data_IF_614751474751
#
_entry.id   IF_614751474751
#
_cell.length_a   1.000
_cell.length_b   1.000
_cell.length_c   1.000
_cell.angle_alpha   90.00
_cell.angle_beta   90.00
_cell.angle_gamma   90.00
#
_symmetry.space_group_name_H-M   'P 1'
#
loop_
_entity.id
_entity.type
_entity.pdbx_description
1 polymer ?
#
# COMPACT_ATOMS: atom_id res chain seq x y z
N UNK A 1 -19.88 -32.35 6.66
CA UNK A 1 -19.34 -31.25 7.64
C UNK A 1 -18.30 -32.24 8.29
N UNK A 2 -19.43 -33.58 8.97
CA UNK A 2 -19.00 -34.19 10.23
C UNK A 2 -17.55 -34.94 10.12
N UNK A 3 -17.05 -35.12 9.04
CA UNK A 3 -15.65 -35.75 9.18
C UNK A 3 -14.95 -34.25 9.67
N UNK A 4 -14.63 -33.41 9.21
CA UNK A 4 -13.64 -32.17 10.02
C UNK A 4 -14.07 -31.97 11.47
N UNK A 5 -15.64 -32.24 12.17
CA UNK A 5 -15.19 -32.46 13.13
C UNK A 5 -14.88 -33.10 13.92
N UNK A 6 -15.06 -34.79 13.20
CA UNK A 6 -14.13 -35.92 14.03
C UNK A 6 -12.68 -35.59 13.66
N UNK A 7 -12.07 -35.07 12.86
CA UNK A 7 -10.76 -34.74 12.72
C UNK A 7 -10.44 -33.62 13.77
N UNK A 8 -10.98 -32.83 13.89
CA UNK A 8 -10.92 -31.58 15.01
C UNK A 8 -10.75 -32.42 16.76
N UNK A 9 -11.96 -33.16 17.04
CA UNK A 9 -12.01 -33.61 18.10
C UNK A 9 -10.51 -34.64 18.35
N UNK A 10 -10.27 -35.55 17.22
CA UNK A 10 -9.29 -36.47 17.86
C UNK A 10 -8.15 -35.75 17.84
N UNK A 11 -7.93 -34.51 16.55
CA UNK A 11 -6.51 -33.83 17.23
C UNK A 11 -6.77 -32.91 18.31
N UNK A 12 -7.61 -32.42 19.46
CA UNK A 12 -8.08 -32.12 20.53
C UNK A 12 -7.55 -33.28 21.40
N UNK A 13 -7.84 -34.13 21.46
CA UNK A 13 -7.81 -35.66 22.16
C UNK A 13 -6.05 -36.08 22.40
N UNK A 14 -5.27 -35.64 21.03
CA UNK A 14 -3.97 -36.39 20.83
C UNK A 14 -3.64 -34.56 21.82
N UNK A 15 -3.87 -33.74 21.50
CA UNK A 15 -3.48 -32.31 21.88
C UNK A 15 -3.16 -32.40 23.82
N UNK A 16 -4.89 -33.09 24.11
CA UNK A 16 -4.96 -33.13 26.05
C UNK A 16 -3.86 -34.41 26.27
N UNK A 17 -3.97 -35.28 25.66
CA UNK A 17 -2.87 -36.29 26.34
C UNK A 17 -1.19 -36.05 25.97
N UNK A 18 -0.90 -35.39 24.78
CA UNK A 18 0.25 -34.90 24.91
C UNK A 18 0.26 -33.59 26.17
N UNK A 19 -0.48 -32.92 26.34
CA UNK A 19 -0.09 -32.03 27.34
C UNK A 19 -0.18 -32.72 28.75
N UNK A 20 -1.16 -33.74 28.72
CA UNK A 20 -1.03 -34.46 30.27
C UNK A 20 0.31 -35.61 30.37
N UNK A 21 0.89 -35.95 29.37
CA UNK A 21 2.18 -36.47 29.15
C UNK A 21 3.26 -35.39 29.46
N UNK A 22 3.33 -34.15 28.89
CA UNK A 22 4.36 -33.42 29.70
C UNK A 22 4.10 -32.83 30.52
N UNK A 23 2.40 -32.69 31.17
CA UNK A 23 2.48 -32.26 32.70
C UNK A 23 2.73 -33.48 33.09
N UNK A 24 2.69 -35.00 33.46
CA UNK A 24 3.24 -35.62 34.29
C UNK A 24 4.67 -35.85 34.01
N UNK A 25 5.73 -35.74 32.77
CA UNK A 25 6.80 -35.20 33.18
C UNK A 25 7.49 -34.10 33.91
N UNK A 26 6.71 -32.81 33.74
CA UNK A 26 6.71 -31.85 34.94
C UNK A 26 6.47 -31.67 36.01
N UNK A 27 5.63 -32.95 35.89
CA UNK A 27 5.26 -33.13 37.94
C UNK A 27 5.76 -34.54 38.07
N UNK A 28 6.93 -35.18 37.80
CA UNK A 28 7.45 -36.43 37.83
C UNK A 28 7.58 -36.19 39.46
N UNK A 29 8.41 -37.25 39.82
CA UNK A 29 8.82 -36.70 41.14
C UNK A 29 10.06 -36.04 41.94
N UNK A 30 8.91 -34.47 41.84
CA UNK A 30 10.26 -33.16 42.45
C UNK A 30 9.66 -33.58 43.88
N UNK A 31 9.65 -34.45 44.34
CA UNK A 31 9.58 -34.66 46.26
C UNK A 31 10.22 -35.66 46.51
N UNK A 32 11.68 -35.61 45.86
CA UNK A 32 12.98 -35.92 46.51
C UNK A 32 13.93 -34.88 46.80
N UNK A 33 13.59 -34.28 48.04
CA UNK A 33 14.35 -33.33 48.24
C UNK A 33 15.11 -31.96 47.94
N UNK A 34 14.10 -30.49 47.78
CA UNK A 34 14.46 -29.52 47.83
C UNK A 34 15.98 -29.35 48.80
N UNK A 35 16.82 -29.18 47.72
CA UNK A 35 18.18 -28.77 48.73
C UNK A 35 17.40 -27.63 49.90
N UNK A 36 17.74 -26.72 50.54
CA UNK A 36 17.63 -25.92 51.55
C UNK A 36 17.62 -24.69 50.43
N UNK A 37 16.64 -23.89 50.44
CA UNK A 37 16.83 -22.48 49.39
C UNK A 37 17.98 -21.70 50.38
N UNK A 38 19.25 -22.22 49.67
CA UNK A 38 20.48 -21.13 49.46
C UNK A 38 20.17 -20.03 48.81
N UNK A 39 20.41 -18.68 49.20
CA UNK A 39 20.64 -17.79 48.19
C UNK A 39 21.65 -17.64 47.57
N UNK A 40 21.19 -17.46 46.05
CA UNK A 40 21.82 -17.97 45.23
C UNK A 40 23.30 -17.03 44.94
N UNK A 41 24.28 -18.06 44.85
CA UNK A 41 25.86 -17.07 45.03
C UNK A 41 25.99 -16.36 43.30
N UNK A 42 26.66 -15.11 43.61
CA UNK A 42 26.77 -13.94 42.64
C UNK A 42 27.42 -15.09 41.57
N UNK A 43 28.26 -15.90 41.67
CA UNK A 43 28.83 -16.57 40.25
C UNK A 43 27.10 -17.31 39.90
N UNK A 44 26.40 -17.87 40.15
CA UNK A 44 25.24 -18.52 39.35
C UNK A 44 24.15 -17.77 39.10
N UNK A 45 24.25 -16.49 39.60
CA UNK A 45 23.32 -15.29 38.40
C UNK A 45 24.15 -14.70 37.75
N UNK A 46 25.21 -14.34 37.65
CA UNK A 46 26.31 -14.05 36.41
C UNK A 46 26.32 -15.14 35.45
N UNK A 47 26.07 -16.80 35.72
CA UNK A 47 25.87 -18.03 34.85
C UNK A 47 23.92 -17.75 34.24
N UNK A 48 23.77 -17.67 35.43
CA UNK A 48 22.20 -17.36 35.06
C UNK A 48 21.78 -16.38 33.96
N UNK A 49 22.76 -15.16 34.07
CA UNK A 49 22.18 -14.26 33.00
C UNK A 49 22.75 -14.36 31.34
N UNK A 50 24.50 -15.41 31.53
CA UNK A 50 25.16 -15.08 30.09
C UNK A 50 24.31 -16.38 30.04
N UNK A 51 23.56 -17.34 30.47
CA UNK A 51 22.83 -19.29 29.99
C UNK A 51 21.34 -18.41 29.68
N UNK A 52 20.86 -17.52 30.33
CA UNK A 52 19.24 -17.55 30.05
C UNK A 52 18.89 -16.24 30.16
N UNK A 53 19.39 -14.99 30.51
CA UNK A 53 18.87 -13.71 30.68
C UNK A 53 19.38 -13.10 29.36
N UNK A 54 20.62 -12.72 28.92
CA UNK A 54 21.14 -12.26 27.74
C UNK A 54 20.77 -13.00 26.55
N UNK A 55 20.47 -14.40 26.48
CA UNK A 55 20.00 -14.90 25.26
C UNK A 55 18.61 -14.63 25.21
N UNK A 56 17.60 -14.68 26.30
CA UNK A 56 16.28 -14.07 25.85
C UNK A 56 16.21 -12.91 25.52
N UNK A 57 16.99 -11.50 26.03
CA UNK A 57 16.78 -10.34 25.84
C UNK A 57 16.93 -10.04 24.34
N UNK A 58 18.40 -10.83 23.82
CA UNK A 58 18.31 -11.09 22.42
C UNK A 58 17.70 -11.29 21.76
N UNK A 59 17.00 -12.47 21.99
CA UNK A 59 16.08 -12.64 20.90
C UNK A 59 14.41 -11.87 20.95
N UNK A 60 14.13 -11.22 22.72
CA UNK A 60 13.47 -10.06 22.15
C UNK A 60 13.57 -8.91 21.21
N UNK A 61 15.08 -8.46 21.35
CA UNK A 61 15.30 -7.66 20.37
C UNK A 61 15.42 -7.94 19.10
N UNK A 62 15.70 -9.19 18.52
CA UNK A 62 16.30 -9.61 17.16
C UNK A 62 14.28 -9.63 16.82
N UNK A 63 13.64 -10.15 17.52
CA UNK A 63 12.10 -10.53 17.07
C UNK A 63 11.71 -8.90 16.45
N UNK A 64 12.04 -7.75 17.95
CA UNK A 64 11.90 -6.56 17.72
C UNK A 64 12.51 -6.46 16.35
N UNK A 65 13.29 -6.47 15.87
CA UNK A 65 14.06 -5.46 14.86
C UNK A 65 13.31 -6.78 13.41
N UNK A 66 13.10 -7.66 13.41
CA UNK A 66 12.37 -7.93 12.27
C UNK A 66 10.57 -8.24 12.37
N UNK A 67 10.03 -7.28 13.67
CA UNK A 67 8.86 -6.45 13.28
C UNK A 67 8.70 -5.27 12.66
N UNK A 68 10.38 -4.60 12.99
CA UNK A 68 10.28 -3.41 12.35
C UNK A 68 10.35 -3.59 10.61
N UNK A 69 11.51 -5.05 10.65
CA UNK A 69 11.57 -5.19 8.81
C UNK A 69 10.38 -5.41 8.19
N UNK A 70 9.11 -6.22 8.88
CA UNK A 70 8.23 -6.65 8.47
C UNK A 70 7.52 -4.85 7.80
N UNK A 71 7.30 -4.05 9.37
CA UNK A 71 6.68 -3.19 8.65
C UNK A 71 7.07 -2.13 7.87
N UNK A 72 8.70 -2.31 7.89
CA UNK A 72 9.02 -1.32 6.43
C UNK A 72 8.63 -2.07 5.66
N UNK A 73 8.88 -3.65 5.37
CA UNK A 73 7.76 -4.05 4.10
C UNK A 73 6.82 -3.90 3.72
N UNK A 74 5.40 -3.41 4.75
CA UNK A 74 4.25 -3.31 4.60
C UNK A 74 4.40 -1.52 3.95
N UNK A 75 4.86 -1.00 4.62
CA UNK A 75 4.99 0.37 4.43
C UNK A 75 5.68 0.59 2.59
N UNK A 76 6.13 -0.24 2.16
CA UNK A 76 7.04 -0.31 1.00
C UNK A 76 5.86 -0.66 0.01
N UNK A 77 4.98 -1.27 0.49
CA UNK A 77 3.51 -2.35 -0.41
C UNK A 77 2.75 -0.94 -0.40
N UNK A 78 2.57 -0.54 0.78
CA UNK A 78 1.68 0.79 0.37
C UNK A 78 1.87 1.84 -0.12
N UNK A 79 3.04 2.21 -0.37
CA UNK A 79 3.92 2.92 -1.18
C UNK A 79 4.02 2.73 -2.45
N UNK A 80 4.04 1.58 -3.10
CA UNK A 80 3.72 0.92 -4.51
C UNK A 80 2.35 0.60 -4.47
N UNK A 81 1.03 0.53 -4.00
CA UNK A 81 -0.03 0.72 -4.48
C UNK A 81 -0.19 1.77 -4.64
N UNK A 82 0.72 3.01 -3.93
CA UNK A 82 -0.20 4.43 -4.22
C UNK A 82 -0.02 5.23 -5.38
N UNK A 83 1.61 4.46 -5.81
CA UNK A 83 2.38 5.14 -7.16
C UNK A 83 1.44 4.29 -8.39
N UNK A 84 1.02 2.76 -7.97
CA UNK A 84 0.24 2.18 -9.20
C UNK A 84 -0.92 2.49 -9.49
N UNK A 85 -1.88 2.94 -8.09
CA UNK A 85 -2.79 3.85 -8.23
C UNK A 85 -2.97 5.31 -8.85
N UNK A 86 -2.06 6.14 -8.87
CA UNK A 86 -1.35 7.17 -9.21
C UNK A 86 -1.17 7.04 -10.72
N UNK A 87 -0.82 6.29 -11.08
CA UNK A 87 -0.24 5.18 -12.52
C UNK A 87 -1.71 5.15 -13.52
N UNK A 88 -2.57 4.51 -12.47
CA UNK A 88 -3.61 3.91 -12.88
C UNK A 88 -5.01 5.07 -13.19
N UNK A 89 -4.64 5.59 -12.25
CA UNK A 89 -5.90 7.01 -12.35
C UNK A 89 -5.70 7.92 -13.63
N UNK A 90 -4.26 8.29 -13.77
CA UNK A 90 -3.96 8.83 -15.47
C UNK A 90 -4.63 8.23 -16.31
N UNK A 91 -4.39 6.79 -16.70
CA UNK A 91 -4.41 5.52 -17.16
C UNK A 91 -6.14 5.92 -18.15
N UNK A 92 -6.84 6.07 -16.42
CA UNK A 92 -8.54 5.75 -16.58
C UNK A 92 -8.98 7.12 -17.11
N UNK A 93 -7.98 8.15 -16.85
CA UNK A 93 -8.63 9.66 -16.95
C UNK A 93 -8.32 10.11 -18.45
N UNK A 94 -7.12 9.11 -19.03
CA UNK A 94 -7.36 9.61 -20.56
C UNK A 94 -7.98 8.45 -21.34
N UNK A 95 -8.13 7.28 -21.11
CA UNK A 95 -9.53 6.84 -21.42
C UNK A 95 -10.90 7.04 -21.11
N UNK A 96 -11.65 7.83 -20.03
CA UNK A 96 -12.53 8.82 -20.18
C UNK A 96 -12.85 9.55 -21.20
N UNK A 97 -11.60 10.31 -21.12
CA UNK A 97 -11.49 11.99 -22.20
C UNK A 97 -11.91 10.94 -23.53
N UNK A 98 -11.40 9.92 -23.80
CA UNK A 98 -11.52 9.26 -25.37
C UNK A 98 -12.95 8.62 -25.48
N UNK A 99 -12.80 8.55 -24.28
CA UNK A 99 -14.92 7.05 -24.12
C UNK A 99 -15.70 8.90 -24.21
N UNK A 100 -15.21 9.90 -23.87
CA UNK A 100 -16.20 11.33 -23.96
C UNK A 100 -16.68 12.00 -25.26
N UNK A 101 -15.39 11.82 -25.80
CA UNK A 101 -14.94 12.45 -27.25
C UNK A 101 -15.61 11.50 -28.65
N UNK A 102 -15.94 9.88 -28.25
CA UNK A 102 -16.24 8.96 -28.80
C UNK A 102 -17.98 9.09 -28.34
N UNK A 103 -18.34 9.35 -27.48
CA UNK A 103 -20.20 9.75 -26.99
C UNK A 103 -20.52 10.87 -27.31
N UNK A 104 -19.48 12.30 -28.11
CA UNK A 104 -19.91 13.45 -28.86
C UNK A 104 -20.52 13.13 -30.09
N UNK A 105 -18.61 12.11 -30.43
CA UNK A 105 -19.12 12.11 -32.16
C UNK A 105 -20.63 11.21 -32.09
N UNK A 106 -20.56 10.34 -31.53
CA UNK A 106 -21.84 9.22 -31.86
C UNK A 106 -22.91 10.24 -31.72
N UNK A 107 -22.97 11.11 -30.88
CA UNK A 107 -24.63 11.73 -30.38
C UNK A 107 -24.71 12.72 -31.78
N UNK A 108 -23.51 13.75 -32.10
CA UNK A 108 -23.48 14.29 -33.32
C UNK A 108 -23.93 13.68 -34.83
N UNK A 109 -23.36 12.22 -34.57
CA UNK A 109 -24.20 11.25 -35.75
C UNK A 109 -25.51 10.96 -35.84
N UNK A 110 -25.99 10.66 -34.43
CA UNK A 110 -27.51 10.31 -34.30
C UNK A 110 -28.42 11.54 -34.54
N UNK A 111 -27.75 12.79 -34.43
CA UNK A 111 -28.44 13.97 -34.56
C UNK A 111 -28.82 14.39 -35.89
N UNK A 112 -27.70 14.17 -36.75
CA UNK A 112 -27.41 14.01 -38.12
C UNK A 112 -28.58 13.41 -38.94
N UNK A 113 -28.51 12.03 -38.02
CA UNK A 113 -29.16 10.86 -38.93
C UNK A 113 -31.24 11.06 -38.28
N UNK A 114 -31.06 11.94 -37.57
CA UNK A 114 -32.64 12.25 -36.89
C UNK A 114 -32.99 13.71 -38.06
N UNK A 115 -31.95 14.03 -37.75
CA UNK A 115 -32.08 15.32 -38.79
C UNK A 115 -32.80 14.99 -40.16
N UNK A 116 -32.30 13.61 -40.89
CA UNK A 116 -31.80 13.55 -42.35
C UNK A 116 -33.90 12.63 -42.18
N UNK A 117 -34.04 12.08 -40.97
CA UNK A 117 -35.09 11.36 -40.72
C UNK A 117 -36.12 12.15 -40.89
N UNK A 118 -36.02 13.88 -39.72
CA UNK A 118 -37.00 14.13 -39.59
C UNK A 118 -37.42 15.25 -41.08
N UNK A 119 -36.49 15.06 -41.79
CA UNK A 119 -36.66 15.58 -43.30
C UNK A 119 -37.27 15.01 -44.02
N UNK A 120 -36.77 14.34 -44.45
CA UNK A 120 -37.58 12.80 -44.72
C UNK A 120 -39.34 12.37 -44.51
N UNK A 121 -39.17 12.18 -43.88
CA UNK A 121 -40.55 12.13 -42.99
C UNK A 121 -41.87 14.02 -43.31
N UNK A 122 -40.69 14.72 -43.03
CA UNK A 122 -41.62 16.14 -43.73
C UNK A 122 -41.91 15.44 -45.22
N UNK A 123 -40.99 15.21 -46.10
CA UNK A 123 -41.14 15.00 -47.61
C UNK A 123 -41.73 14.13 -48.04
N UNK A 124 -42.90 13.37 -46.97
CA UNK A 124 -43.89 12.47 -47.06
C UNK A 124 -42.73 10.99 -47.99
N UNK A 125 -41.43 10.85 -47.26
CA UNK A 125 -41.16 9.57 -47.64
C UNK A 125 -40.93 8.69 -46.82
N UNK A 126 -41.97 8.64 -46.04
CA UNK A 126 -42.17 7.52 -44.65
C UNK A 126 -42.43 6.26 -45.24
N UNK A 127 -41.56 5.26 -45.42
CA UNK A 127 -41.25 3.87 -46.06
C UNK A 127 -42.56 3.02 -46.07
N UNK A 128 -43.57 3.29 -46.90
CA UNK A 128 -44.87 2.41 -46.89
C UNK A 128 -44.36 0.83 -46.60
N UNK A 129 -43.41 0.62 -47.01
CA UNK A 129 -42.68 -0.70 -46.98
C UNK A 129 -42.86 -1.78 -46.02
N UNK A 130 -43.59 -3.03 -46.39
CA UNK A 130 -43.75 -3.89 -45.15
C UNK A 130 -42.13 -4.16 -44.15
N UNK A 131 -41.14 -3.97 -45.17
CA UNK A 131 -39.54 -4.49 -44.17
C UNK A 131 -39.24 -3.55 -43.49
N UNK A 132 -39.86 -2.18 -43.02
CA UNK A 132 -39.15 -0.83 -42.40
C UNK A 132 -40.95 -0.74 -41.58
N UNK A 133 -41.33 -1.65 -41.35
CA UNK A 133 -43.04 -2.09 -40.06
C UNK A 133 -42.17 -3.01 -39.68
N UNK A 134 -41.55 -4.30 -40.02
CA UNK A 134 -40.62 -5.41 -39.57
C UNK A 134 -39.65 -4.40 -38.53
N UNK A 135 -38.62 -3.92 -39.22
CA UNK A 135 -37.59 -3.56 -39.18
C UNK A 135 -37.70 -2.85 -37.15
N UNK A 136 -38.75 -1.82 -37.29
CA UNK A 136 -39.18 -0.96 -36.50
C UNK A 136 -40.02 -1.31 -35.39
N UNK A 137 -41.15 -2.66 -35.86
CA UNK A 137 -40.95 -3.82 -34.78
C UNK A 137 -40.07 -4.57 -33.79
N UNK A 138 -39.02 -4.79 -34.51
CA UNK A 138 -37.52 -5.71 -33.86
C UNK A 138 -36.99 -4.17 -32.92
N UNK A 139 -36.48 -3.28 -33.29
CA UNK A 139 -35.92 -2.25 -32.39
C UNK A 139 -36.98 -2.12 -31.58
N UNK A 140 -38.28 -1.81 -31.21
CA UNK A 140 -39.27 -1.76 -30.63
C UNK A 140 -39.08 -2.91 -29.16
N UNK A 141 -38.81 -4.19 -30.04
CA UNK A 141 -39.14 -5.40 -29.20
C UNK A 141 -37.38 -5.27 -28.26
N UNK A 142 -36.32 -4.70 -29.32
CA UNK A 142 -35.17 -5.19 -28.82
C UNK A 142 -34.80 -4.04 -27.75
N UNK A 143 -35.85 -2.60 -27.35
CA UNK A 143 -35.38 -1.68 -26.38
C UNK A 143 -35.94 -2.30 -25.19
N UNK A 144 -37.15 -2.36 -25.49
CA UNK A 144 -37.53 -3.24 -24.20
C UNK A 144 -37.19 -4.34 -23.55
N UNK A 145 -36.08 -5.55 -24.14
CA UNK A 145 -35.10 -6.25 -24.00
C UNK A 145 -34.31 -5.71 -23.12
N UNK A 146 -33.54 -4.60 -23.34
CA UNK A 146 -32.58 -3.82 -23.14
C UNK A 146 -33.15 -3.26 -21.39
N UNK A 147 -34.26 -2.20 -22.31
CA UNK A 147 -35.04 -1.55 -20.67
C UNK A 147 -35.05 -2.81 -19.82
N UNK A 148 -35.12 -4.24 -19.50
CA UNK A 148 -35.67 -5.40 -19.11
C UNK A 148 -34.59 -5.60 -18.38
N UNK A 149 -33.36 -5.32 -19.04
CA UNK A 149 -32.15 -6.13 -18.28
C UNK A 149 -31.54 -4.82 -17.54
N UNK A 150 -31.55 -3.86 -18.09
CA UNK A 150 -31.27 -2.28 -17.39
C UNK A 150 -31.95 -2.55 -16.21
N UNK A 151 -33.00 -2.51 -15.91
CA UNK A 151 -33.98 -2.96 -14.67
C UNK A 151 -33.80 -3.84 -13.63
N UNK A 152 -33.53 -4.89 -14.42
CA UNK A 152 -32.74 -6.41 -13.81
C UNK A 152 -31.71 -6.28 -13.16
N UNK A 153 -30.55 -5.56 -13.75
CA UNK A 153 -29.46 -5.00 -13.21
C UNK A 153 -29.77 -4.03 -12.22
N UNK A 154 -30.49 -3.10 -12.09
CA UNK A 154 -30.73 -2.18 -11.54
C UNK A 154 -31.50 -2.24 -9.45
N UNK A 155 -32.08 -3.84 -9.65
CA UNK A 155 -33.07 -4.14 -8.87
C UNK A 155 -31.69 -5.46 -8.17
N UNK A 156 -30.92 -5.22 -8.98
CA UNK A 156 -29.81 -6.48 -8.28
C UNK A 156 -29.03 -5.06 -7.21
N UNK A 157 -28.42 -4.39 -7.84
CA UNK A 157 -27.90 -3.40 -7.32
C UNK A 157 -28.55 -2.40 -6.37
N UNK A 158 -29.35 -2.43 -6.66
CA UNK A 158 -30.68 -1.72 -5.25
C UNK A 158 -30.97 -2.53 -4.22
N UNK A 159 -30.66 -4.14 -4.14
CA UNK A 159 -30.91 -5.12 -3.10
C UNK A 159 -30.10 -4.84 -1.94
N UNK A 160 -30.22 -3.78 -0.52
CA UNK A 160 -28.94 -4.03 -0.10
C UNK A 160 -29.59 -5.28 1.13
N UNK A 161 -28.25 -6.36 1.37
CA UNK A 161 -28.42 -7.63 2.66
C UNK A 161 -29.51 -8.62 1.78
N UNK A 162 -28.77 -9.53 1.04
CA UNK A 162 -28.74 -11.18 1.12
C UNK A 162 -27.57 -11.71 1.98
N UNK A 163 -26.71 -11.36 2.64
CA UNK A 163 -25.58 -11.62 3.32
C UNK A 163 -26.57 -12.25 4.64
N UNK A 164 -26.93 -13.53 4.14
CA UNK A 164 -27.36 -14.25 5.45
C UNK A 164 -26.75 -14.39 6.80
N UNK A 165 -27.54 -14.55 7.74
CA UNK A 165 -27.44 -14.09 9.26
C UNK A 165 -26.57 -15.02 9.58
N UNK A 166 -25.45 -15.72 9.69
CA UNK A 166 -24.48 -16.55 9.98
C UNK A 166 -23.16 -16.20 9.76
N UNK A 167 -22.76 -14.90 10.24
CA UNK A 167 -21.47 -14.26 10.93
C UNK A 167 -21.20 -14.03 12.27
N UNK A 168 -21.01 -14.50 13.03
CA UNK A 168 -20.19 -14.45 14.13
C UNK A 168 -19.67 -12.67 14.13
N UNK A 169 -20.24 -11.87 14.94
CA UNK A 169 -19.21 -10.18 14.81
C UNK A 169 -18.21 -10.74 16.18
N UNK A 170 -16.88 -10.22 15.23
CA UNK A 170 -15.56 -10.40 15.85
C UNK A 170 -16.29 -8.66 16.76
N UNK A 171 -16.32 -8.71 18.34
CA UNK A 171 -16.32 -7.73 18.89
C UNK A 171 -14.43 -7.02 18.93
N UNK A 172 -14.33 -5.86 18.69
CA UNK A 172 -12.96 -4.98 19.02
C UNK A 172 -12.66 -4.04 18.05
N UNK A 173 -13.63 -3.15 17.17
CA UNK A 173 -13.54 -2.17 16.69
C UNK A 173 -13.92 -0.91 17.52
N UNK A 174 -12.65 -0.22 17.99
CA UNK A 174 -13.03 0.82 18.82
C UNK A 174 -12.99 1.97 17.32
N UNK A 175 -13.94 2.65 17.32
CA UNK A 175 -13.97 4.15 16.78
C UNK A 175 -13.84 5.44 17.50
N UNK A 176 -12.58 6.10 17.30
CA UNK A 176 -12.31 7.63 17.69
C UNK A 176 -12.80 8.73 16.70
N UNK A 177 -14.01 8.94 17.96
CA UNK A 177 -14.52 10.07 17.46
C UNK A 177 -13.46 11.31 17.77
N UNK A 178 -13.42 12.11 16.57
CA UNK A 178 -12.76 13.46 16.45
C UNK A 178 -13.63 14.19 16.87
N UNK A 179 -13.80 14.96 17.88
CA UNK A 179 -14.19 16.69 17.40
C UNK A 179 -13.54 17.42 17.52
N UNK A 180 -13.54 18.15 16.36
CA UNK A 180 -12.45 19.69 15.80
C UNK A 180 -13.34 20.67 16.76
N UNK A 181 -12.49 20.81 18.00
CA UNK A 181 -13.22 22.04 18.85
C UNK A 181 -11.82 23.36 18.53
N UNK A 182 -12.28 23.87 17.99
CA UNK A 182 -11.46 25.53 17.80
C UNK A 182 -10.60 25.62 18.79
N UNK A 183 -9.35 26.03 18.47
CA UNK A 183 -7.75 26.33 19.22
C UNK A 183 -7.91 28.16 19.59
N UNK A 184 -8.59 27.61 20.55
CA UNK A 184 -8.20 29.50 21.56
C UNK A 184 -7.22 29.29 22.36
N UNK A 185 -5.98 30.46 21.42
CA UNK A 185 -4.98 31.20 21.75
C UNK A 185 -5.47 31.62 22.62
N UNK A 186 -5.04 31.25 24.10
CA UNK A 186 -5.02 31.15 25.98
C UNK A 186 -3.63 32.11 26.08
N UNK A 187 -3.19 33.06 25.59
CA UNK A 187 -1.82 33.95 26.19
C UNK A 187 -3.25 34.68 27.16
N UNK A 188 -2.87 34.58 28.95
CA UNK A 188 -2.60 34.75 30.04
C UNK A 188 -1.62 34.54 30.85
N UNK A 189 -1.20 35.85 31.04
CA UNK A 189 0.05 35.76 31.86
C UNK A 189 -0.32 35.60 33.32
N UNK A 190 -0.37 34.58 34.09
CA UNK A 190 0.12 34.37 35.31
C UNK A 190 1.24 34.02 35.89
N UNK A 191 1.83 34.78 36.62
CA UNK A 191 2.96 35.00 37.27
C UNK A 191 2.66 34.38 38.80
N UNK A 192 3.45 32.87 39.13
CA UNK A 192 3.58 32.28 39.67
C UNK A 192 4.75 31.25 39.58
N UNK A 193 5.86 31.73 40.03
CA UNK A 193 7.56 30.85 40.20
C UNK A 193 7.24 30.16 41.14
N UNK A 194 7.86 29.00 40.57
CA UNK A 194 8.30 27.89 40.99
C UNK A 194 8.99 26.55 40.02
N UNK A 195 10.49 26.68 40.14
CA UNK A 195 11.42 25.71 39.41
C UNK A 195 11.01 24.93 37.73
N UNK A 196 11.39 26.06 36.83
CA UNK A 196 11.77 25.79 35.47
C UNK A 196 13.40 25.56 35.16
N UNK A 197 13.33 23.90 35.38
CA UNK A 197 14.74 23.56 34.51
C UNK A 197 14.07 23.24 33.56
N UNK A 198 14.09 23.98 32.59
CA UNK A 198 14.46 23.88 31.11
C UNK A 198 15.76 23.32 30.88
N UNK A 199 15.81 22.12 30.90
CA UNK A 199 17.03 21.71 30.58
C UNK A 199 17.22 21.85 29.19
N UNK A 200 17.96 22.91 29.23
CA UNK A 200 18.52 23.41 27.73
C UNK A 200 19.88 22.46 27.49
N UNK A 201 19.54 21.88 26.73
CA UNK A 201 20.86 20.44 26.42
C UNK A 201 21.99 21.31 25.73
N UNK A 202 22.58 21.40 26.44
CA UNK A 202 23.94 22.37 26.05
C UNK A 202 24.76 21.20 24.79
N UNK A 203 24.23 21.41 23.83
CA UNK A 203 24.66 20.61 22.51
C UNK A 203 26.35 20.72 21.93
N UNK A 204 26.45 22.00 22.57
CA UNK A 204 28.00 21.84 22.42
C UNK A 204 28.88 21.16 23.62
N UNK A 205 28.10 20.80 24.64
CA UNK A 205 29.36 20.51 25.54
C UNK A 205 28.82 18.75 25.13
N UNK A 206 27.95 17.97 24.66
CA UNK A 206 27.48 17.02 23.99
C UNK A 206 28.43 16.33 23.13
N UNK A 207 28.45 17.41 22.04
CA UNK A 207 29.41 17.20 20.96
C UNK A 207 30.87 17.43 21.26
N UNK A 208 31.42 18.21 22.08
CA UNK A 208 32.52 17.63 22.78
C UNK A 208 32.96 16.40 23.13
N UNK A 209 31.80 15.88 23.76
CA UNK A 209 32.08 14.36 24.26
C UNK A 209 32.15 13.40 23.53
N UNK A 210 30.92 13.61 22.17
CA UNK A 210 30.97 12.36 20.96
C UNK A 210 32.42 13.02 20.61
N UNK A 211 32.49 14.04 19.92
CA UNK A 211 34.17 13.98 19.32
C UNK A 211 35.11 13.51 20.41
N UNK A 212 35.80 13.71 21.15
CA UNK A 212 36.66 12.88 22.24
C UNK A 212 36.66 11.31 21.87
N UNK A 213 35.27 11.20 21.96
CA UNK A 213 35.01 9.44 22.18
C UNK A 213 35.28 9.00 20.71
N UNK A 214 35.06 9.46 19.79
CA UNK A 214 35.64 8.85 17.78
C UNK A 214 36.77 9.41 17.59
N UNK A 215 37.62 10.21 18.21
CA UNK A 215 38.70 11.09 17.83
C UNK A 215 39.97 10.00 18.79
N UNK A 216 39.09 9.52 19.58
CA UNK A 216 40.58 8.22 20.07
C UNK A 216 40.46 7.06 19.31
N UNK A 217 39.44 6.73 18.79
CA UNK A 217 39.06 5.52 17.49
C UNK A 217 39.54 6.31 16.47
N UNK A 218 40.23 6.91 16.10
CA UNK A 218 40.52 7.32 14.81
C UNK A 218 42.19 7.46 14.40
N UNK A 219 42.89 7.40 15.54
CA UNK A 219 44.62 7.44 15.56
C UNK A 219 45.64 6.51 15.63
N UNK A 220 45.00 5.66 15.11
CA UNK A 220 45.79 4.53 14.61
C UNK A 220 46.67 4.32 13.40
N UNK A 221 47.49 5.04 13.20
CA UNK A 221 48.69 5.24 12.38
C UNK A 221 48.28 5.26 10.78
N UNK A 222 48.26 6.43 10.26
CA UNK A 222 49.04 6.59 8.59
C UNK A 222 50.03 7.54 9.18
N UNK A 223 51.15 6.70 8.74
CA UNK A 223 52.49 6.93 8.50
C UNK A 223 52.95 7.76 7.45
N UNK A 224 52.95 9.02 7.13
CA UNK A 224 53.29 10.49 5.90
C UNK A 224 54.35 9.00 5.11
N UNK A 225 53.80 8.86 3.59
CA UNK A 225 54.64 8.23 2.77
C UNK A 225 54.29 9.43 1.80
N UNK A 226 55.18 10.35 1.67
CA UNK A 226 55.66 11.00 0.51
C UNK A 226 55.76 10.62 -0.79
N UNK A 227 55.11 11.09 -1.77
CA UNK A 227 55.05 10.50 -3.38
C UNK A 227 54.84 11.62 -4.06
N UNK A 228 55.94 11.87 -4.67
CA UNK A 228 56.44 13.29 -5.52
C UNK A 228 56.03 12.45 -6.81
N UNK A 229 54.43 12.93 -7.15
CA UNK A 229 54.34 12.49 -8.93
C UNK A 229 53.74 14.16 -9.17
N UNK A 230 55.00 13.97 -9.80
CA UNK A 230 55.24 15.52 -10.75
C UNK A 230 54.34 15.27 -12.08
N UNK A 231 53.53 15.94 -12.45
CA UNK A 231 53.00 15.50 -14.04
C UNK A 231 51.96 16.21 -14.48
N UNK A 232 52.33 17.76 -15.44
CA UNK A 232 51.57 18.43 -15.62
C UNK A 232 50.41 18.71 -16.37
N UNK A 233 49.74 20.06 -16.42
CA UNK A 233 48.87 20.86 -17.06
C UNK A 233 49.15 19.96 -18.27
N UNK A 234 47.66 19.43 -19.06
CA UNK A 234 47.49 19.89 -20.54
C UNK A 234 46.08 20.76 -20.61
N UNK A 235 46.24 21.82 -20.91
CA UNK A 235 44.87 22.48 -21.71
C UNK A 235 44.36 22.16 -22.69
N UNK A 236 42.98 21.86 -23.29
CA UNK A 236 42.59 20.95 -24.41
C UNK A 236 40.84 21.77 -24.58
N UNK A 237 40.86 22.90 -24.85
CA UNK A 237 39.89 23.84 -25.68
C UNK A 237 39.61 23.08 -27.47
N UNK A 238 38.68 22.84 -27.89
CA UNK A 238 38.63 22.23 -29.63
C UNK A 238 36.79 22.12 -29.14
N UNK A 239 35.86 22.80 -29.59
CA UNK A 239 35.19 22.74 -31.27
C UNK A 239 34.80 21.79 -31.94
N UNK A 240 33.62 20.97 -32.25
CA UNK A 240 33.24 21.35 -33.81
C UNK A 240 32.01 20.50 -33.83
N UNK A 241 31.29 21.08 -34.38
CA UNK A 241 30.30 20.20 -34.60
C UNK A 241 29.73 19.18 -35.48
N UNK A 242 29.27 18.29 -35.57
CA UNK A 242 28.28 17.95 -36.98
C UNK A 242 27.10 17.41 -37.44
N UNK A 243 26.72 17.91 -38.82
CA UNK A 243 25.18 18.48 -39.12
C UNK A 243 25.19 16.46 -40.11
N UNK A 244 24.13 16.07 -39.76
CA UNK A 244 23.90 15.44 -40.96
C UNK A 244 22.04 14.89 -40.81
N UNK A 245 21.83 16.07 -41.52
CA UNK A 245 20.44 16.17 -42.99
C UNK A 245 19.88 14.63 -42.94
N UNK A 246 18.35 15.59 -43.22
CA UNK A 246 17.50 15.05 -44.72
C UNK A 246 17.03 13.35 -44.71
N UNK A 247 15.56 13.36 -43.75
CA UNK A 247 15.13 12.32 -45.03
C UNK A 247 13.68 12.84 -45.13
N UNK A 248 12.98 13.70 -46.16
CA UNK A 248 11.78 13.95 -45.74
C UNK A 248 10.46 13.44 -46.65
N UNK A 249 9.57 13.58 -46.23
CA UNK A 249 8.37 12.36 -46.44
C UNK A 249 8.07 12.61 -47.94
N UNK A 250 7.87 10.96 -48.55
CA UNK A 250 7.40 10.76 -49.96
C UNK A 250 5.76 11.16 -49.77
N UNK A 251 5.80 11.98 -50.44
CA UNK A 251 3.89 12.21 -51.13
C UNK A 251 4.32 11.38 -52.22
N UNK A 252 3.18 10.40 -52.79
CA UNK A 252 2.72 9.46 -53.68
C UNK A 252 1.21 10.23 -54.12
N UNK A 253 1.23 10.77 -55.07
CA UNK A 253 0.06 11.58 -55.64
C UNK A 253 0.65 10.77 -57.20
N UNK A 254 -0.58 9.75 -57.63
CA UNK A 254 -0.43 9.33 -59.04
C UNK A 254 -1.92 9.03 -59.35
N UNK A 255 -2.91 10.64 -59.94
CA UNK A 255 -3.03 10.37 -61.68
C UNK A 255 -4.04 9.33 -62.17
N UNK A 256 -4.52 9.79 -62.31
CA UNK A 256 -5.35 10.06 -63.56
C UNK A 256 -6.24 8.96 -64.40
N UNK A 257 -7.12 9.47 -65.30
CA UNK A 257 -7.93 9.08 -66.07
C UNK A 257 -9.31 8.30 -66.39
N UNK A 258 -10.07 8.74 -66.55
CA UNK A 258 -11.65 8.87 -67.81
C UNK A 258 -12.43 7.83 -67.51
#
# INVERSE_FOLDING_TARGET
MDDHDDELLDAVRELTRTIDDLREELDGPHSRRRPPLRPPTPRELLRFTDEIALPAVLTALETSVRALEAFQRSLRVVRTEREARERTGEAVEATSERASELRRTTLSQLDTVLAELQRAASDGGLPADETARDLLKEARDLRDDVDGRLRDAADRESQPGDAGPDRPDPEGGVTIDIDDGPLTDDRSETDDADDGRDSAVDVDAELETLRDQYADEGDSDSSETEIDDAGSDDDGDGTAADDTDAGAPGSDAGDDEN
#
